data_IF_136810094831
#
_entry.id   IF_136810094831
#
_cell.length_a   1.000
_cell.length_b   1.000
_cell.length_c   1.000
_cell.angle_alpha   90.00
_cell.angle_beta   90.00
_cell.angle_gamma   90.00
#
_symmetry.space_group_name_H-M   'P 1'
#
loop_
_entity.id
_entity.type
_entity.pdbx_description
1 polymer ?
#
# COMPACT_ATOMS: atom_id res chain seq x y z
N UNK A 1 -37.18 27.92 11.53
CA UNK A 1 -37.19 26.86 12.53
C UNK A 1 -37.09 25.74 12.24
N UNK A 2 -38.48 25.29 11.26
CA UNK A 2 -38.02 23.84 10.75
C UNK A 2 -36.60 23.74 9.44
N UNK A 3 -37.01 24.66 8.89
CA UNK A 3 -35.63 25.07 7.83
C UNK A 3 -34.17 25.32 8.23
N UNK A 4 -34.26 25.43 9.22
CA UNK A 4 -32.00 25.58 9.53
C UNK A 4 -32.13 24.19 10.37
N UNK A 5 -33.05 23.44 10.68
CA UNK A 5 -32.80 21.89 11.58
C UNK A 5 -32.76 21.27 10.49
N UNK A 6 -33.38 21.52 9.28
CA UNK A 6 -32.96 20.53 8.05
C UNK A 6 -31.74 20.71 7.19
N UNK A 7 -31.74 21.97 7.67
CA UNK A 7 -30.34 22.35 6.92
C UNK A 7 -29.05 21.94 7.42
N UNK A 8 -29.09 22.07 8.76
CA UNK A 8 -28.43 21.23 9.61
C UNK A 8 -27.88 19.92 9.64
N UNK A 9 -28.79 19.05 9.18
CA UNK A 9 -29.37 17.83 9.19
C UNK A 9 -28.57 17.17 8.05
N UNK A 10 -28.58 18.24 6.74
CA UNK A 10 -27.91 18.15 5.75
C UNK A 10 -26.63 18.00 5.51
N UNK A 11 -26.19 19.08 6.23
CA UNK A 11 -24.94 19.26 6.68
C UNK A 11 -24.04 18.32 7.54
N UNK A 12 -24.53 17.80 8.52
CA UNK A 12 -24.34 16.33 9.38
C UNK A 12 -24.18 15.12 8.61
N UNK A 13 -25.31 15.00 7.90
CA UNK A 13 -24.88 14.20 6.48
C UNK A 13 -23.91 13.63 5.94
N UNK A 14 -23.52 15.28 4.86
CA UNK A 14 -22.83 15.16 4.25
C UNK A 14 -21.55 15.43 4.95
N UNK A 15 -21.26 15.52 6.58
CA UNK A 15 -19.44 15.54 6.74
C UNK A 15 -19.60 14.10 7.27
N UNK A 16 -20.44 13.43 7.62
CA UNK A 16 -20.58 11.82 7.91
C UNK A 16 -20.27 11.11 6.56
N UNK A 17 -20.66 11.62 5.09
CA UNK A 17 -20.04 10.76 4.03
C UNK A 17 -18.79 11.08 3.61
N UNK A 18 -18.59 11.98 3.86
CA UNK A 18 -17.25 12.67 3.37
C UNK A 18 -16.09 11.87 4.38
N UNK A 19 -16.75 11.76 5.81
CA UNK A 19 -15.77 10.69 6.62
C UNK A 19 -15.64 9.67 5.76
N UNK A 20 -16.85 9.10 6.00
CA UNK A 20 -16.81 7.79 5.17
C UNK A 20 -15.89 7.02 3.91
N UNK A 21 -16.08 8.20 3.22
CA UNK A 21 -14.99 8.14 2.07
C UNK A 21 -13.98 8.31 2.34
N UNK A 22 -13.35 9.29 3.06
CA UNK A 22 -11.80 9.60 3.24
C UNK A 22 -11.39 8.13 4.21
N UNK A 23 -12.29 7.51 4.79
CA UNK A 23 -11.48 6.04 5.60
C UNK A 23 -11.99 4.77 4.47
N UNK A 24 -12.48 5.02 3.38
CA UNK A 24 -12.91 3.99 2.52
C UNK A 24 -11.49 4.18 2.04
N UNK A 25 -10.88 5.11 1.64
CA UNK A 25 -9.71 6.04 0.20
C UNK A 25 -8.53 5.47 1.59
N UNK A 26 -8.40 5.26 2.41
CA UNK A 26 -7.30 5.25 3.60
C UNK A 26 -7.13 3.24 3.36
N UNK A 27 -8.74 2.88 3.63
CA UNK A 27 -8.14 1.17 3.92
C UNK A 27 -7.83 0.46 2.23
N UNK A 28 -8.06 1.28 1.50
CA UNK A 28 -7.60 0.92 -0.34
C UNK A 28 -5.85 1.54 -0.06
N UNK A 29 -5.62 2.47 0.27
CA UNK A 29 -4.34 3.06 0.47
C UNK A 29 -3.26 1.96 1.17
N UNK A 30 -3.86 1.60 2.22
CA UNK A 30 -3.04 0.81 3.63
C UNK A 30 -3.22 -1.07 2.49
N UNK A 31 -4.46 -1.47 1.82
CA UNK A 31 -4.29 -2.17 1.42
C UNK A 31 -3.70 -2.37 0.08
N UNK A 32 -2.89 -1.27 -0.58
CA UNK A 32 -1.64 -1.09 -1.40
C UNK A 32 -0.75 -1.41 -0.94
N UNK A 33 -0.66 -0.50 0.20
CA UNK A 33 1.15 -0.91 0.79
C UNK A 33 1.41 -2.14 1.27
N UNK A 34 0.52 -3.24 2.09
CA UNK A 34 0.64 -4.33 2.30
C UNK A 34 0.43 -5.11 1.00
N UNK A 35 0.41 -5.06 -0.07
CA UNK A 35 0.45 -5.96 -0.93
C UNK A 35 1.69 -5.67 -1.79
N UNK A 36 2.46 -4.25 -1.38
CA UNK A 36 3.44 -4.36 -2.10
C UNK A 36 4.63 -4.63 -1.04
N UNK A 37 4.26 -4.84 0.00
CA UNK A 37 5.35 -5.44 1.42
C UNK A 37 5.04 -6.74 0.96
N UNK A 38 3.82 -7.26 0.84
CA UNK A 38 3.47 -9.18 0.86
C UNK A 38 4.31 -9.31 -0.28
N UNK A 39 4.60 -8.47 -1.71
CA UNK A 39 4.90 -8.56 -3.23
C UNK A 39 6.84 -8.58 -2.83
N UNK A 40 7.81 -8.08 -2.21
CA UNK A 40 8.66 -7.71 -1.62
C UNK A 40 9.17 -9.28 -1.02
N UNK A 41 8.23 -9.46 -0.03
CA UNK A 41 8.30 -10.94 0.83
C UNK A 41 8.39 -12.24 0.00
N UNK A 42 7.86 -11.74 -0.94
CA UNK A 42 7.63 -13.30 -1.87
C UNK A 42 9.13 -13.51 -2.75
N UNK A 43 8.90 -11.84 -3.07
CA UNK A 43 10.91 -11.59 -4.09
C UNK A 43 11.73 -12.41 -3.38
N UNK A 44 11.96 -12.14 -1.91
CA UNK A 44 12.78 -12.46 -0.58
C UNK A 44 12.74 -13.90 -0.80
N UNK A 45 12.08 -14.51 -0.35
CA UNK A 45 11.77 -15.60 -0.26
C UNK A 45 11.72 -16.74 -1.35
N UNK A 46 11.59 -16.21 -2.95
CA UNK A 46 12.32 -16.73 -3.83
C UNK A 46 13.48 -16.84 -4.29
N UNK A 47 14.46 -15.65 -3.93
CA UNK A 47 15.57 -15.67 -3.47
C UNK A 47 16.32 -16.46 -2.68
N UNK A 48 16.25 -16.50 -0.87
CA UNK A 48 16.18 -17.70 -0.17
C UNK A 48 16.13 -18.92 -0.66
N UNK A 49 15.06 -19.35 -1.31
CA UNK A 49 15.30 -20.70 -1.94
C UNK A 49 15.88 -21.16 -2.83
N UNK A 50 16.18 -19.87 -3.57
CA UNK A 50 17.18 -20.39 -4.73
C UNK A 50 19.08 -20.43 -4.12
N UNK A 51 19.22 -19.76 -3.26
CA UNK A 51 20.54 -19.52 -2.65
C UNK A 51 20.92 -20.98 -2.75
N UNK A 52 20.45 -21.98 -1.81
CA UNK A 52 21.23 -23.49 -1.57
C UNK A 52 21.56 -23.90 -3.17
N UNK A 53 21.02 -23.59 -3.99
CA UNK A 53 20.98 -24.31 -5.07
C UNK A 53 22.57 -23.87 -6.11
N UNK A 54 23.29 -22.76 -5.55
CA UNK A 54 24.40 -22.08 -5.95
C UNK A 54 25.44 -22.85 -5.97
N UNK A 55 26.02 -24.09 -4.60
CA UNK A 55 27.26 -24.59 -4.43
C UNK A 55 26.82 -26.14 -5.02
N UNK A 56 25.61 -26.63 -5.69
CA UNK A 56 25.52 -28.18 -6.17
C UNK A 56 25.17 -28.16 -7.28
N UNK A 57 25.94 -27.17 -8.65
CA UNK A 57 25.43 -27.19 -9.54
C UNK A 57 26.48 -26.96 -11.07
N UNK A 58 26.02 -27.71 -12.38
CA UNK A 58 26.74 -27.49 -13.59
C UNK A 58 26.62 -25.97 -13.73
N UNK A 59 27.64 -25.57 -14.77
CA UNK A 59 27.81 -24.51 -15.41
C UNK A 59 26.76 -23.55 -15.94
N UNK A 60 25.80 -24.32 -16.29
CA UNK A 60 24.54 -24.00 -17.22
C UNK A 60 23.46 -23.83 -16.32
N UNK A 61 23.65 -24.37 -15.18
CA UNK A 61 22.69 -24.48 -14.09
C UNK A 61 22.77 -23.11 -13.56
N UNK A 62 23.88 -22.91 -12.94
CA UNK A 62 24.73 -21.61 -12.03
C UNK A 62 24.44 -20.30 -13.10
N UNK A 63 24.40 -20.07 -14.16
CA UNK A 63 24.29 -19.10 -15.31
C UNK A 63 23.26 -18.93 -15.14
N UNK A 64 21.50 -19.94 -14.95
CA UNK A 64 19.96 -20.03 -14.69
C UNK A 64 19.83 -18.82 -13.27
N UNK A 65 20.92 -19.56 -12.11
CA UNK A 65 20.55 -19.05 -10.66
C UNK A 65 20.68 -17.82 -10.43
N UNK A 66 21.96 -17.31 -11.34
CA UNK A 66 22.29 -16.43 -11.70
C UNK A 66 21.38 -15.27 -12.52
N UNK A 67 21.16 -15.88 -13.45
CA UNK A 67 20.03 -14.73 -14.09
C UNK A 67 18.92 -14.90 -13.17
N UNK A 68 18.45 -15.49 -12.90
CA UNK A 68 17.10 -15.50 -11.82
C UNK A 68 17.59 -14.51 -10.40
N UNK A 69 18.28 -14.21 -9.90
CA UNK A 69 19.00 -13.84 -8.69
C UNK A 69 19.02 -12.28 -9.39
N UNK A 70 19.29 -11.83 -10.66
CA UNK A 70 19.89 -10.88 -10.98
C UNK A 70 18.58 -9.87 -11.16
N UNK A 71 17.48 -10.71 -12.11
CA UNK A 71 15.91 -10.79 -12.32
C UNK A 71 15.28 -9.77 -10.76
N UNK A 72 15.24 -10.79 -9.84
CA UNK A 72 14.90 -10.83 -8.53
C UNK A 72 15.49 -9.17 -7.80
N UNK A 73 16.49 -9.51 -8.15
CA UNK A 73 17.49 -8.13 -7.81
C UNK A 73 16.97 -6.95 -8.23
N UNK A 74 16.44 -7.07 -9.73
CA UNK A 74 16.28 -6.15 -10.04
C UNK A 74 14.56 -5.42 -9.98
N UNK A 75 13.64 -6.62 -9.49
CA UNK A 75 12.50 -6.74 -9.31
C UNK A 75 12.14 -5.97 -7.71
N UNK A 76 13.40 -6.58 -7.11
CA UNK A 76 13.33 -5.94 -5.46
C UNK A 76 13.42 -3.81 -5.19
N UNK A 77 14.42 -3.76 -6.43
CA UNK A 77 14.81 -1.86 -6.89
C UNK A 77 13.51 -1.90 -7.44
N UNK A 78 12.58 -2.18 -7.97
CA UNK A 78 11.57 -1.63 -9.20
C UNK A 78 10.51 -1.42 -7.18
N UNK A 79 10.64 -1.88 -6.70
CA UNK A 79 9.08 -1.80 -6.12
C UNK A 79 9.68 -0.91 -5.21
N UNK A 80 10.88 -0.07 -5.01
CA UNK A 80 11.10 0.94 -3.92
C UNK A 80 10.42 2.12 -4.43
N UNK A 81 10.20 2.66 -5.23
CA UNK A 81 9.36 3.86 -5.55
C UNK A 81 8.28 3.63 -5.58
N UNK A 82 7.46 2.77 -5.77
CA UNK A 82 6.02 2.52 -5.44
C UNK A 82 5.73 2.05 -4.32
N UNK A 83 6.50 1.53 -3.50
CA UNK A 83 6.55 1.74 -2.06
C UNK A 83 6.48 2.97 -1.11
N UNK A 84 7.48 3.46 -1.69
CA UNK A 84 7.38 5.40 -1.16
C UNK A 84 6.03 5.92 -1.51
N UNK A 85 5.69 5.81 -2.51
CA UNK A 85 4.44 6.45 -3.65
C UNK A 85 3.44 5.78 -2.38
N UNK A 86 3.16 4.52 -2.10
CA UNK A 86 1.91 4.08 -1.30
C UNK A 86 2.30 4.28 -0.17
N UNK A 87 3.10 4.38 0.74
CA UNK A 87 3.05 4.89 1.61
C UNK A 87 2.98 6.65 2.20
N UNK A 88 3.77 7.34 1.06
CA UNK A 88 3.03 8.61 0.79
C UNK A 88 1.73 9.05 1.20
N UNK A 89 0.78 8.34 -0.15
CA UNK A 89 -0.52 8.48 -0.08
C UNK A 89 -1.07 8.12 0.55
N UNK A 90 -0.87 6.44 1.27
CA UNK A 90 -1.61 6.64 3.03
C UNK A 90 -1.19 7.53 3.85
N UNK A 91 -0.43 7.93 4.05
CA UNK A 91 0.01 9.71 4.99
C UNK A 91 -1.02 10.50 4.82
N UNK A 92 -0.70 10.29 3.46
CA UNK A 92 -2.23 11.76 3.06
C UNK A 92 -3.27 11.48 3.35
N UNK A 93 -3.80 10.21 3.37
CA UNK A 93 -5.28 9.94 3.58
C UNK A 93 -5.55 9.70 5.11
N UNK A 94 -4.34 8.88 5.54
CA UNK A 94 -4.35 9.58 7.32
C UNK A 94 -4.66 11.11 7.77
N UNK A 95 -3.53 11.36 7.07
CA UNK A 95 -4.18 13.49 7.58
C UNK A 95 -5.91 13.80 6.96
N UNK A 96 -6.60 13.24 5.94
CA UNK A 96 -7.89 13.46 5.41
C UNK A 96 -8.74 12.53 6.45
N UNK A 97 -8.09 11.67 6.86
CA UNK A 97 -9.35 10.99 7.76
C UNK A 97 -9.42 11.82 8.74
N UNK A 98 -8.26 12.19 9.92
CA UNK A 98 -8.10 12.92 10.97
C UNK A 98 -9.07 14.52 10.69
N UNK A 99 -8.77 14.96 9.16
CA UNK A 99 -9.47 16.32 9.68
C UNK A 99 -10.73 15.95 9.15
N UNK A 100 -11.38 14.86 8.33
CA UNK A 100 -12.88 14.61 8.07
C UNK A 100 -14.11 14.48 9.38
N UNK A 101 -12.48 13.87 10.32
CA UNK A 101 -13.50 13.24 11.78
C UNK A 101 -13.41 14.34 12.19
N UNK A 102 -12.98 15.85 12.33
CA UNK A 102 -12.77 17.04 13.10
C UNK A 102 -14.18 17.87 12.88
N UNK A 103 -14.17 17.95 11.17
CA UNK A 103 -15.09 18.68 11.10
C UNK A 103 -16.52 17.92 11.47
N UNK A 104 -16.45 16.92 11.26
CA UNK A 104 -18.03 16.20 11.78
C UNK A 104 -18.11 16.11 12.99
N UNK A 105 -17.19 16.52 14.08
CA UNK A 105 -17.31 16.80 15.55
C UNK A 105 -17.40 18.14 16.07
N UNK A 106 -17.00 19.08 14.66
CA UNK A 106 -17.09 20.51 15.28
C UNK A 106 -18.95 21.03 14.65
#
# INVERSE_FOLDING_TARGET
MTANAQRWKRILKVRAVQRQLAELQLHRCEKEVRNLVDLGHRISAIRAAAQPLVGAQSGMMLRSVCELSSRLDTAQRALATPSRNAQEARNRQRHAVVAARQRETA
#
